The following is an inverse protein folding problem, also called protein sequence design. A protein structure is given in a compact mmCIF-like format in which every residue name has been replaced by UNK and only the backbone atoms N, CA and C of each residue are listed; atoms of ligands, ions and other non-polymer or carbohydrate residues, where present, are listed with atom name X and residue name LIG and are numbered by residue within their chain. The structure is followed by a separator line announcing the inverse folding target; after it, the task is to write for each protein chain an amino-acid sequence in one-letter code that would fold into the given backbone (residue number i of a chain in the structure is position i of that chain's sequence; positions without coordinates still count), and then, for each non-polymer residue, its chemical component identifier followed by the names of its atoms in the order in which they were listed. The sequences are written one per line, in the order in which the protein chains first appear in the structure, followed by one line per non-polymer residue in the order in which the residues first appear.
data_IF_817099477412
#
_entry.id   IF_817099477412
#
_cell.length_a   1.000
_cell.length_b   1.000
_cell.length_c   1.000
_cell.angle_alpha   90.00
_cell.angle_beta   90.00
_cell.angle_gamma   90.00
#
_symmetry.space_group_name_H-M   'P 1'
#
loop_
_entity.id
_entity.type
_entity.pdbx_description
1 polymer ?
#
# COMPACT_ATOMS: atom_id res chain seq x y z
N UNK A 1 -5.28 -10.20 16.29
CA UNK A 1 -5.88 -9.36 15.08
C UNK A 1 -6.05 -8.02 16.77
N UNK A 2 -6.28 -7.18 16.44
CA UNK A 2 -5.77 -5.98 17.43
C UNK A 2 -7.15 -5.39 17.13
N UNK A 3 -7.96 -5.43 19.23
CA UNK A 3 -9.24 -5.21 18.85
C UNK A 3 -9.51 -3.74 18.10
N UNK A 4 -10.68 -3.56 18.07
CA UNK A 4 -11.40 -2.33 16.69
C UNK A 4 -10.88 -1.01 17.60
N UNK A 5 -11.37 -0.36 18.66
CA UNK A 5 -10.57 0.42 19.16
C UNK A 5 -9.16 0.89 19.22
N UNK A 6 -8.50 -0.50 19.08
CA UNK A 6 -6.84 -0.01 19.18
C UNK A 6 -6.65 -0.13 17.51
N UNK A 7 -7.51 -0.93 16.50
CA UNK A 7 -7.17 -0.03 14.88
C UNK A 7 -7.71 0.86 14.45
N UNK A 8 -8.75 1.54 15.55
CA UNK A 8 -8.95 3.11 14.78
C UNK A 8 -8.23 3.92 15.96
N UNK A 9 -7.45 3.47 16.96
CA UNK A 9 -6.46 4.94 17.54
C UNK A 9 -5.33 4.60 15.75
N UNK A 10 -4.40 3.42 16.04
CA UNK A 10 -3.73 3.38 15.37
C UNK A 10 -3.83 4.24 13.45
N UNK A 11 -5.20 4.19 13.23
CA UNK A 11 -5.46 4.79 12.04
C UNK A 11 -6.07 5.77 11.93
N UNK A 12 -6.52 6.72 13.61
CA UNK A 12 -6.03 7.94 13.42
C UNK A 12 -4.92 8.25 13.26
N UNK A 13 -3.59 8.00 14.48
CA UNK A 13 -2.26 8.34 13.91
C UNK A 13 -1.79 8.48 12.54
N UNK A 14 -2.60 7.13 11.54
CA UNK A 14 -1.64 7.25 10.52
C UNK A 14 -2.01 8.13 9.24
N UNK A 15 -3.49 8.18 9.27
CA UNK A 15 -4.11 9.06 8.18
C UNK A 15 -3.12 10.42 8.39
N UNK A 16 -2.80 10.99 9.01
CA UNK A 16 -2.38 12.61 8.90
C UNK A 16 -0.85 12.10 8.27
N UNK A 17 0.08 11.06 8.69
CA UNK A 17 1.31 10.94 7.91
C UNK A 17 1.17 10.34 6.52
N UNK A 18 0.09 9.75 6.23
CA UNK A 18 0.04 9.49 5.29
C UNK A 18 -1.04 10.35 3.97
N UNK A 19 -1.52 11.33 4.70
CA UNK A 19 -2.03 12.59 3.43
C UNK A 19 -1.04 13.07 3.13
N UNK A 20 -0.95 13.37 1.78
CA UNK A 20 -0.67 14.36 0.94
C UNK A 20 -0.65 13.59 -0.42
N UNK A 21 -0.30 12.12 -0.09
CA UNK A 21 0.28 11.45 -1.28
C UNK A 21 -0.93 10.21 -1.44
N UNK A 22 -1.32 9.87 -2.73
CA UNK A 22 -1.58 8.54 -3.09
C UNK A 22 -1.02 7.33 -2.71
N UNK A 23 -0.77 6.35 -2.06
CA UNK A 23 -0.08 5.66 -1.34
C UNK A 23 -0.21 3.61 -2.52
N UNK A 24 0.73 3.37 -3.16
CA UNK A 24 0.93 2.19 -3.22
C UNK A 24 1.92 1.23 -2.25
N UNK A 25 0.66 0.00 -2.06
CA UNK A 25 1.70 -0.73 -1.16
C UNK A 25 2.31 -1.85 -1.80
N UNK A 26 3.30 -2.43 -1.36
CA UNK A 26 3.88 -3.78 -1.95
C UNK A 26 5.01 -4.57 -1.05
N UNK A 27 5.64 -5.77 -0.99
CA UNK A 27 6.44 -6.30 -0.35
C UNK A 27 7.76 -6.04 -0.86
N UNK A 28 8.75 -6.15 -0.23
CA UNK A 28 10.19 -6.38 -0.43
C UNK A 28 10.83 -6.52 -1.94
N UNK A 29 10.01 -8.17 -2.07
CA UNK A 29 10.49 -8.26 -3.33
C UNK A 29 9.63 -7.54 -4.70
N UNK A 30 8.23 -6.94 -4.69
CA UNK A 30 7.74 -6.22 -5.25
C UNK A 30 8.48 -4.87 -5.45
N UNK A 31 9.03 -4.39 -4.57
CA UNK A 31 10.03 -3.38 -4.26
C UNK A 31 11.05 -2.86 -5.13
N UNK A 32 11.68 -4.57 -5.20
CA UNK A 32 12.92 -4.18 -5.98
C UNK A 32 12.48 -4.93 -7.60
N UNK A 33 11.73 -5.59 -8.03
CA UNK A 33 11.01 -5.71 -9.20
C UNK A 33 10.93 -4.69 -9.64
N UNK A 34 9.42 -3.43 -9.27
CA UNK A 34 9.61 -2.52 -9.58
C UNK A 34 10.58 -1.45 -9.83
N UNK A 35 11.62 -1.51 -8.71
CA UNK A 35 12.98 -0.73 -9.09
C UNK A 35 13.42 -1.26 -10.19
N UNK A 36 13.60 -2.57 -10.28
CA UNK A 36 14.61 -2.98 -11.87
C UNK A 36 13.72 -2.57 -12.67
N UNK A 37 12.61 -2.49 -13.15
CA UNK A 37 11.97 -2.02 -14.09
C UNK A 37 11.51 -1.02 -14.45
N UNK A 38 12.09 -0.11 -13.29
CA UNK A 38 11.40 1.37 -13.34
C UNK A 38 10.80 1.90 -13.64
N UNK A 39 9.08 1.55 -13.04
CA UNK A 39 7.71 1.31 -12.96
C UNK A 39 7.27 0.12 -12.15
N UNK A 40 6.09 0.98 -11.43
CA UNK A 40 4.95 -0.14 -11.22
C UNK A 40 4.33 -0.47 -12.27
N UNK A 41 4.14 -1.82 -12.24
CA UNK A 41 3.53 -2.53 -13.67
C UNK A 41 2.05 -2.43 -13.79
N UNK A 42 1.26 -2.58 -14.45
CA UNK A 42 -0.19 -3.15 -14.23
C UNK A 42 -0.01 -4.90 -14.24
N UNK A 43 -0.71 -5.52 -13.63
CA UNK A 43 -0.77 -7.01 -13.13
C UNK A 43 -1.49 -6.97 -14.31
N UNK A 44 -1.15 -8.07 -15.66
CA UNK A 44 -2.16 -8.26 -16.82
C UNK A 44 -2.73 -9.99 -16.80
N UNK A 45 -2.33 -10.33 -15.39
CA UNK A 45 -2.17 -12.02 -15.49
C UNK A 45 -1.11 -12.52 -15.06
N UNK A 46 0.18 -11.85 -15.73
CA UNK A 46 1.47 -12.46 -16.06
C UNK A 46 2.36 -12.56 -14.35
N UNK A 47 1.67 -11.92 -13.17
CA UNK A 47 2.13 -12.14 -12.46
C UNK A 47 1.68 -13.25 -11.58
N UNK A 48 1.73 -14.12 -10.79
CA UNK A 48 0.55 -14.41 -9.71
C UNK A 48 -0.22 -13.61 -8.92
N UNK A 49 -1.51 -14.31 -8.86
CA UNK A 49 -2.56 -13.34 -8.04
C UNK A 49 -2.26 -13.43 -6.94
N UNK A 50 -1.57 -12.05 -5.75
CA UNK A 50 -1.72 -12.63 -4.72
C UNK A 50 -3.19 -12.39 -3.75
N UNK A 51 -4.13 -12.79 -4.34
CA UNK A 51 -5.52 -13.29 -3.81
C UNK A 51 -6.20 -13.67 -4.40
N UNK A 52 -7.46 -14.82 -3.91
CA UNK A 52 -8.33 -14.43 -4.81
C UNK A 52 -9.41 -14.13 -5.25
N UNK A 53 -9.39 -12.66 -4.53
CA UNK A 53 -10.00 -11.57 -4.43
C UNK A 53 -9.76 -10.39 -5.46
N UNK A 54 -8.85 -10.65 -5.55
CA UNK A 54 -8.17 -9.50 -6.78
C UNK A 54 -8.21 -10.23 -8.39
N UNK A 55 -9.03 -11.31 -8.52
CA UNK A 55 -9.31 -12.05 -9.42
C UNK A 55 -11.14 -10.79 -9.77
N UNK A 56 -11.49 -10.05 -9.59
CA UNK A 56 -12.83 -9.60 -9.23
C UNK A 56 -12.69 -7.91 -8.98
N UNK A 57 -11.25 -7.79 -8.80
CA UNK A 57 -10.91 -6.36 -8.62
C UNK A 57 -11.35 -5.28 -9.62
N UNK A 58 -12.13 -4.16 -9.28
CA UNK A 58 -12.38 -3.07 -10.41
C UNK A 58 -11.23 -2.54 -10.91
N UNK A 59 -10.02 -2.45 -10.39
CA UNK A 59 -8.53 -2.10 -10.90
C UNK A 59 -7.84 -3.17 -11.93
N UNK A 60 -8.25 -4.46 -11.67
CA UNK A 60 -7.70 -5.58 -12.13
C UNK A 60 -8.57 -5.66 -13.58
N UNK A 61 -9.59 -5.54 -13.62
CA UNK A 61 -10.71 -5.16 -14.44
C UNK A 61 -10.35 -4.67 -15.41
N UNK A 62 -10.04 -2.76 -15.09
CA UNK A 62 -9.69 -2.13 -15.84
C UNK A 62 -8.17 -1.63 -16.51
N UNK A 63 -7.29 -2.88 -15.81
CA UNK A 63 -6.26 -3.07 -16.35
C UNK A 63 -5.48 -1.57 -15.85
N UNK A 64 -5.83 -1.98 -14.33
CA UNK A 64 -5.35 -0.77 -13.98
C UNK A 64 -4.36 -0.82 -12.76
N UNK A 65 -3.81 -0.12 -11.79
CA UNK A 65 -3.16 0.23 -10.44
C UNK A 65 -3.64 0.75 -9.56
N UNK A 66 -3.89 -0.66 -8.50
CA UNK A 66 -4.73 0.07 -7.19
C UNK A 66 -3.85 1.24 -6.06
N UNK A 67 -4.40 2.05 -5.99
CA UNK A 67 -3.77 2.52 -5.11
C UNK A 67 -4.91 3.29 -4.08
N UNK A 68 -4.19 3.73 -2.61
CA UNK A 68 -4.77 4.40 -2.01
C UNK A 68 -4.82 5.39 -1.68
N UNK A 69 -6.23 6.33 -1.82
CA UNK A 69 -6.36 7.84 -1.81
C UNK A 69 -6.89 8.50 -0.62
N UNK A 70 -6.40 8.55 0.59
CA UNK A 70 -6.25 9.44 1.84
C UNK A 70 -6.33 11.10 1.26
N UNK A 71 -6.32 11.30 0.47
CA UNK A 71 -6.60 12.98 0.01
C UNK A 71 -7.22 13.54 0.53
N UNK A 72 -8.39 12.70 -0.63
CA UNK A 72 -9.39 13.30 -0.88
C UNK A 72 -11.10 13.42 0.04
N UNK A 73 -10.18 12.51 1.12
CA UNK A 73 -11.43 11.81 1.95
C UNK A 73 -11.41 12.94 3.35
N UNK A 74 -12.17 12.94 4.15
CA UNK A 74 -12.59 13.79 5.00
C UNK A 74 -12.12 12.52 6.49
N UNK A 75 -11.65 12.71 7.44
CA UNK A 75 -11.30 11.68 9.21
C UNK A 75 -12.38 10.83 9.54
N UNK A 76 -13.57 11.42 9.29
CA UNK A 76 -14.88 10.66 9.22
C UNK A 76 -15.58 9.54 8.49
N UNK A 77 -14.86 10.36 7.03
CA UNK A 77 -14.95 8.82 5.91
C UNK A 77 -14.27 7.56 5.71
N UNK A 78 -12.70 7.52 6.69
CA UNK A 78 -12.02 6.98 6.57
C UNK A 78 -12.12 5.92 7.87
N UNK A 79 -12.33 6.56 8.99
CA UNK A 79 -12.59 5.96 10.58
C UNK A 79 -14.19 6.26 11.22
N UNK A 80 -15.10 6.18 9.81
CA UNK A 80 -16.33 6.31 10.40
C UNK A 80 -17.03 4.88 10.69
N UNK A 81 -18.36 4.93 11.26
CA UNK A 81 -19.15 3.92 11.72
C UNK A 81 -18.98 2.94 10.74
N UNK A 82 -18.72 2.66 9.74
CA UNK A 82 -18.17 1.68 9.03
C UNK A 82 -17.56 1.29 8.78
N UNK A 83 -17.46 -0.41 10.04
CA UNK A 83 -16.31 -1.24 10.78
C UNK A 83 -16.11 -2.11 9.19
N UNK A 84 -16.49 -2.69 8.34
CA UNK A 84 -16.41 -3.18 7.54
C UNK A 84 -15.19 -2.43 6.41
N UNK A 85 -14.76 -1.02 6.51
CA UNK A 85 -14.19 0.15 5.84
C UNK A 85 -12.75 0.07 6.83
N UNK A 86 -13.26 0.16 8.04
CA UNK A 86 -11.85 0.40 9.36
C UNK A 86 -10.94 -1.04 9.37
N UNK A 87 -11.79 -1.93 9.33
CA UNK A 87 -10.94 -3.17 8.94
C UNK A 87 -10.26 -3.54 7.18
N UNK A 88 -10.93 -3.41 6.57
CA UNK A 88 -10.46 -3.65 5.06
C UNK A 88 -8.90 -2.78 5.07
N UNK A 89 -9.33 -1.61 4.86
CA UNK A 89 -7.83 -0.65 4.37
C UNK A 89 -6.80 -0.72 5.21
N UNK A 90 -6.95 -1.17 6.32
CA UNK A 90 -5.29 -1.25 6.86
C UNK A 90 -5.08 -2.88 6.59
N UNK A 91 -5.53 -3.68 6.78
CA UNK A 91 -5.34 -4.92 6.32
C UNK A 91 -4.61 -5.10 4.87
N UNK A 92 -4.98 -4.52 4.03
CA UNK A 92 -4.81 -4.46 2.62
C UNK A 92 -3.16 -3.50 2.42
N UNK A 93 -3.87 -2.19 3.48
CA UNK A 93 -2.27 -1.76 3.40
C UNK A 93 -1.19 -2.42 3.85
N UNK A 94 -1.19 -2.80 5.01
CA UNK A 94 -0.18 -3.56 5.69
C UNK A 94 0.00 -4.93 5.84
N UNK A 95 -0.70 -5.51 4.70
CA UNK A 95 -0.51 -6.86 4.78
C UNK A 95 1.03 -7.47 4.57
N UNK A 96 1.95 -7.00 4.00
CA UNK A 96 3.53 -7.37 3.63
C UNK A 96 4.14 -6.65 4.75
N UNK A 97 5.40 -7.63 5.26
CA UNK A 97 5.94 -8.06 6.24
C UNK A 97 7.46 -7.82 5.94
N UNK A 98 8.48 -6.72 5.62
CA UNK A 98 7.76 -5.42 5.50
C UNK A 98 7.39 -4.90 5.01
N UNK A 99 6.17 -4.17 4.72
CA UNK A 99 5.48 -3.22 4.03
C UNK A 99 5.89 -1.79 3.13
N UNK A 100 6.25 -2.06 1.92
CA UNK A 100 6.65 -0.78 1.68
C UNK A 100 6.01 0.50 0.93
N UNK A 101 5.51 1.44 1.24
CA UNK A 101 4.52 2.65 1.04
C UNK A 101 5.18 3.34 0.00
N UNK A 102 4.87 3.48 -1.55
CA UNK A 102 5.19 4.24 -2.00
C UNK A 102 4.41 5.79 -2.73
N UNK A 103 4.65 6.81 -2.21
CA UNK A 103 3.93 7.68 -2.24
C UNK A 103 3.85 8.75 -3.71
N UNK A 104 2.56 8.66 -4.27
CA UNK A 104 2.63 9.89 -5.94
C UNK A 104 1.82 10.95 -5.53
N UNK A 105 2.61 11.48 -6.05
CA UNK A 105 1.30 13.20 -5.90
C UNK A 105 0.47 12.75 -6.69
N UNK A 106 -0.89 13.06 -6.31
CA UNK A 106 -1.88 13.06 -7.23
C UNK A 106 -1.81 13.81 -8.17
N UNK A 107 -1.31 14.93 -8.32
CA UNK A 107 -1.45 16.21 -9.64
C UNK A 107 -0.62 15.22 -10.37
N UNK A 108 0.31 14.45 -10.16
CA UNK A 108 1.63 13.98 -11.41
C UNK A 108 0.52 12.62 -11.80
N UNK A 109 -0.43 12.05 -11.49
CA UNK A 109 -0.98 10.96 -12.04
C UNK A 109 -2.69 11.05 -12.38
N UNK A 110 -3.16 12.24 -12.04
CA UNK A 110 -4.62 12.80 -12.14
C UNK A 110 -5.58 12.34 -13.47
N UNK A 111 -5.24 12.50 -14.36
CA UNK A 111 -5.54 12.15 -15.75
C UNK A 111 -6.19 10.44 -15.58
N UNK A 112 -4.99 9.78 -15.27
CA UNK A 112 -5.25 8.39 -15.70
C UNK A 112 -6.18 7.87 -14.17
N UNK A 113 -6.64 8.45 -13.48
CA UNK A 113 -7.53 8.14 -11.98
C UNK A 113 -8.94 7.76 -12.48
N UNK A 114 -9.25 6.41 -11.74
CA UNK A 114 -10.33 6.08 -11.70
C UNK A 114 -10.79 6.03 -10.63
N UNK A 115 -12.00 6.70 -9.79
CA UNK A 115 -12.47 7.00 -8.73
C UNK A 115 -13.57 5.87 -8.30
N UNK A 116 -13.74 5.46 -6.82
CA UNK A 116 -14.89 4.49 -6.84
C UNK A 116 -16.01 5.04 -7.14
N UNK A 117 -16.60 5.99 -6.82
CA UNK A 117 -17.91 6.14 -7.68
C UNK A 117 -17.90 5.75 -9.06
N UNK A 118 -17.16 6.25 -9.85
CA UNK A 118 -17.35 5.92 -11.26
C UNK A 118 -16.88 4.29 -11.65
N UNK A 119 -15.85 3.71 -10.85
CA UNK A 119 -15.72 2.53 -11.33
C UNK A 119 -17.05 1.45 -10.83
N UNK A 120 -17.61 1.76 -9.43
CA UNK A 120 -18.86 1.03 -8.88
C UNK A 120 -19.68 1.68 -10.03
N UNK A 121 -20.45 2.74 -10.61
CA UNK A 121 -21.10 2.70 -12.17
C UNK A 121 -21.13 2.31 -12.99
N UNK A 122 -19.49 1.99 -13.43
CA UNK A 122 -19.12 1.04 -14.54
C UNK A 122 -19.35 -0.62 -14.15
N UNK A 123 -18.56 -1.16 -13.22
CA UNK A 123 -18.50 -2.71 -12.42
C UNK A 123 -19.11 -3.19 -11.76
N UNK A 124 -20.26 -2.25 -10.82
CA UNK A 124 -20.95 -2.39 -9.50
C UNK A 124 -19.75 -2.77 -8.47
N UNK A 125 -20.02 -3.41 -7.09
CA UNK A 125 -19.37 -3.05 -6.00
C UNK A 125 -17.73 -3.65 -6.34
N UNK A 126 -17.92 -4.64 -7.47
CA UNK A 126 -15.92 -5.48 -6.92
C UNK A 126 -15.77 -5.91 -6.29
N UNK A 127 -14.55 -5.86 -6.34
CA UNK A 127 -13.28 -6.24 -5.19
C UNK A 127 -12.59 -5.04 -4.90
N UNK A 128 -13.30 -3.57 -4.57
CA UNK A 128 -12.25 -2.82 -4.71
C UNK A 128 -12.94 -1.85 -2.83
N UNK A 129 -11.89 -1.61 -2.60
CA UNK A 129 -12.17 -1.11 -0.87
C UNK A 129 -12.69 0.41 -1.38
N UNK A 130 -13.87 0.40 -0.83
CA UNK A 130 -14.77 1.23 -1.25
C UNK A 130 -14.58 2.95 -0.53
N UNK A 131 -14.34 3.84 -1.50
CA UNK A 131 -14.08 5.00 -1.23
C UNK A 131 -12.33 5.96 -0.92
N UNK A 132 -11.66 4.61 -0.41
CA UNK A 132 -10.07 4.92 -0.26
C UNK A 132 -9.72 4.40 -1.77
N UNK A 133 -9.73 3.35 -2.22
CA UNK A 133 -9.21 2.98 -3.19
C UNK A 133 -9.68 3.51 -4.88
N UNK A 134 -8.72 3.85 -5.47
CA UNK A 134 -8.70 4.21 -6.95
C UNK A 134 -7.92 3.58 -7.56
N UNK A 135 -8.01 3.64 -8.96
CA UNK A 135 -7.44 2.63 -9.83
C UNK A 135 -6.65 3.79 -10.47
N UNK A 136 -5.87 3.46 -10.92
CA UNK A 136 -4.98 4.13 -12.05
C UNK A 136 -4.21 3.80 -12.96
N UNK A 137 -4.66 4.12 -14.50
CA UNK A 137 -4.93 3.33 -15.95
C UNK A 137 -3.67 3.08 -16.24
N UNK A 138 -2.91 2.66 -16.70
CA UNK A 138 -1.82 1.68 -17.11
C UNK A 138 -0.46 2.37 -16.36
N UNK A 139 0.63 1.84 -16.44
CA UNK A 139 1.53 1.94 -15.65
C UNK A 139 2.01 3.06 -15.14
N UNK A 140 2.80 2.92 -14.21
CA UNK A 140 3.18 4.24 -13.12
C UNK A 140 4.72 4.60 -13.19
N UNK A 141 5.32 5.17 -13.99
CA UNK A 141 6.71 5.38 -13.84
C UNK A 141 7.51 5.54 -12.45
N UNK A 142 8.72 4.96 -12.30
CA UNK A 142 9.42 5.18 -10.63
C UNK A 142 9.48 6.26 -10.68
N UNK A 143 9.94 7.39 -11.40
CA UNK A 143 9.85 8.72 -11.01
C UNK A 143 9.06 9.40 -10.38
N UNK A 144 7.96 9.18 -10.56
CA UNK A 144 6.77 9.62 -10.05
C UNK A 144 6.48 9.44 -8.46
N UNK A 145 7.26 8.27 -7.85
CA UNK A 145 7.13 8.28 -6.63
C UNK A 145 7.93 9.16 -5.87
N UNK A 146 7.29 9.91 -4.94
CA UNK A 146 8.01 11.06 -4.21
C UNK A 146 8.53 10.73 -2.97
N UNK A 147 7.60 9.70 -2.29
CA UNK A 147 8.16 9.38 -0.77
C UNK A 147 7.90 7.50 -0.73
N UNK A 148 8.72 7.35 -0.01
CA UNK A 148 8.99 5.70 0.56
C UNK A 148 8.68 5.92 1.45
N UNK A 149 7.73 5.07 2.70
CA UNK A 149 7.48 4.71 3.71
C UNK A 149 8.20 3.35 3.58
N UNK A 150 8.45 3.15 5.03
CA UNK A 150 8.89 1.55 5.38
C UNK A 150 8.05 0.58 6.59
N UNK A 151 7.31 -0.29 6.54
CA UNK A 151 6.69 -0.45 8.04
C UNK A 151 7.09 -2.32 8.33
N UNK A 152 8.16 -2.03 9.43
CA UNK A 152 8.64 -3.64 9.47
C UNK A 152 7.69 -4.17 10.81
N UNK A 153 6.50 -3.93 11.32
CA UNK A 153 6.42 -4.61 12.47
C UNK A 153 4.68 -4.37 11.82
N UNK A 154 3.92 -5.04 12.97
CA UNK A 154 2.81 -4.68 12.80
C UNK A 154 2.15 -3.54 13.63
N UNK A 155 2.85 -2.80 13.86
CA UNK A 155 2.31 -1.56 14.54
C UNK A 155 2.81 -0.96 13.53
N UNK A 156 1.22 -0.29 13.16
CA UNK A 156 1.15 0.69 12.73
C UNK A 156 1.54 2.10 12.46
N UNK A 157 2.36 2.69 13.52
CA UNK A 157 2.58 3.53 14.17
C UNK A 157 4.31 3.64 13.92
N UNK A 158 4.91 2.79 13.34
CA UNK A 158 6.23 2.52 12.91
C UNK A 158 6.68 2.49 11.46
N UNK A 159 5.81 3.00 11.29
CA UNK A 159 6.47 3.81 9.33
C UNK A 159 7.61 4.72 9.78
N UNK A 160 8.37 4.37 9.36
CA UNK A 160 9.79 5.25 8.62
C UNK A 160 9.73 5.73 7.11
N UNK A 161 9.53 7.22 7.02
CA UNK A 161 9.71 7.50 5.49
C UNK A 161 11.12 8.21 5.66
N UNK A 162 10.85 8.01 4.20
CA UNK A 162 12.45 8.72 3.19
C UNK A 162 12.00 9.12 2.64
N UNK A 163 12.94 10.64 2.39
CA UNK A 163 12.72 11.38 1.29
C UNK A 163 13.51 11.07 -0.34
N UNK A 164 14.95 10.18 -0.26
CA UNK A 164 15.52 9.58 -0.72
C UNK A 164 15.45 7.87 -1.16
N UNK A 165 15.37 7.43 -2.14
CA UNK A 165 15.04 6.35 -2.44
C UNK A 165 16.20 5.49 -2.19
N UNK A 166 17.21 6.23 -1.97
CA UNK A 166 18.88 5.12 -1.35
C UNK A 166 19.02 5.32 0.00
N UNK A 167 18.03 5.92 0.77
CA UNK A 167 18.10 6.12 2.21
C UNK A 167 16.89 4.63 2.72
N UNK A 168 15.59 4.56 1.97
CA UNK A 168 15.08 3.73 2.03
C UNK A 168 15.41 2.35 1.73
N UNK A 169 16.12 2.15 0.64
CA UNK A 169 17.03 0.62 0.51
C UNK A 169 18.19 0.32 1.39
N UNK A 170 18.96 1.64 1.82
CA UNK A 170 20.05 0.83 3.08
C UNK A 170 19.35 0.99 3.99
N UNK A 171 17.98 1.57 4.24
CA UNK A 171 17.05 1.21 5.78
C UNK A 171 17.03 -0.83 5.64
N UNK A 172 16.30 -1.44 4.39
CA UNK A 172 15.78 -2.63 4.11
C UNK A 172 17.14 -3.34 3.84
N UNK A 173 18.21 -2.98 3.82
CA UNK A 173 19.21 -4.07 3.84
C UNK A 173 19.72 -3.95 5.69
N UNK A 174 19.99 -2.28 6.32
CA UNK A 174 19.84 -3.18 7.41
C UNK A 174 19.20 -3.67 8.73
N UNK A 175 18.00 -3.66 8.13
CA UNK A 175 16.83 -4.62 8.90
C UNK A 175 17.28 -5.99 8.68
N UNK A 176 17.59 -6.31 7.41
CA UNK A 176 17.26 -7.75 6.82
C UNK A 176 18.53 -8.08 7.25
N UNK A 177 19.66 -7.45 7.67
CA UNK A 177 21.39 -7.89 7.84
C UNK A 177 21.06 -7.96 9.71
N UNK A 178 20.32 -7.29 10.35
CA UNK A 178 20.24 -7.65 11.58
C UNK A 178 19.19 -8.50 11.93
N UNK A 179 18.10 -9.06 10.94
CA UNK A 179 17.34 -10.29 11.37
C UNK A 179 17.90 -11.87 10.87
N UNK A 180 19.25 -11.44 9.83
CA UNK A 180 20.21 -12.56 9.42
C UNK A 180 20.79 -12.76 10.71
N UNK A 181 21.62 -12.25 11.32
CA UNK A 181 22.50 -12.03 12.51
C UNK A 181 21.47 -12.49 14.19
N UNK A 182 20.15 -11.84 14.25
CA UNK A 182 20.08 -12.28 15.12
C UNK A 182 19.34 -14.07 15.04
N UNK A 183 18.95 -14.66 13.90
CA UNK A 183 18.48 -16.03 13.38
C UNK A 183 20.20 -16.83 13.87
N UNK A 184 21.25 -16.63 13.63
CA UNK A 184 22.63 -17.15 13.74
C UNK A 184 22.61 -17.39 15.54
N UNK A 185 22.53 -16.45 16.26
CA UNK A 185 23.31 -16.54 17.28
C UNK A 185 21.43 -17.17 18.23
N UNK A 186 20.66 -17.61 17.49
CA UNK A 186 19.61 -18.38 18.43
C UNK A 186 19.35 -19.61 18.06
N UNK A 187 20.30 -20.35 17.66
CA UNK A 187 20.30 -21.75 17.20
C UNK A 187 21.08 -22.41 18.52
N UNK A 188 20.58 -22.76 19.14
CA UNK A 188 20.85 -23.71 20.39
C UNK A 188 21.60 -24.89 19.28
N UNK A 189 22.90 -24.91 19.83
CA UNK A 189 23.41 -26.31 19.56
C UNK A 189 22.96 -27.72 19.78
N UNK A 190 22.58 -28.35 17.86
CA UNK A 190 21.73 -29.67 18.23
C UNK A 190 23.05 -30.83 18.90
#
# INVERSE_FOLDING_TARGET
MLGYERLKEEAQKLIPLLRGYLWHTTSVDGFREIYSQSSIKVNRGDLPKAYTQSQCSNCFEEGAISLFDLITHRDKDLIGEDLLLLDKWPEVMFRHRPTIFLGIELGSVASNLLFYPELKRRRGLGGIIPRIEVCHVGDIPFQLIKKIGVCHEEAISNIVFYSKVGDAVSSLLASTARRLSANIEGSPDV
#
